data_IF_319730612753
#
_entry.id   IF_319730612753
#
_cell.length_a   1.000
_cell.length_b   1.000
_cell.length_c   1.000
_cell.angle_alpha   90.00
_cell.angle_beta   90.00
_cell.angle_gamma   90.00
#
_symmetry.space_group_name_H-M   'P 1'
#
loop_
_entity.id
_entity.type
_entity.pdbx_description
1 polymer ?
#
# COMPACT_ATOMS: atom_id res chain seq x y z
N UNK A 1 -6.51 12.08 -3.12
CA UNK A 1 -6.59 10.82 -1.43
C UNK A 1 -4.92 10.48 -1.14
N UNK A 2 -4.79 10.07 0.12
CA UNK A 2 -3.89 9.46 0.57
C UNK A 2 -3.99 8.06 0.67
N UNK A 3 -3.04 7.13 -0.11
CA UNK A 3 -3.33 5.94 0.54
C UNK A 3 -1.64 5.18 0.90
N UNK A 4 -1.90 4.34 1.75
CA UNK A 4 -0.68 3.85 2.74
C UNK A 4 -1.34 2.15 1.94
N UNK A 5 0.35 1.90 1.76
CA UNK A 5 0.55 0.46 1.24
C UNK A 5 1.64 -0.48 2.05
N UNK A 6 1.13 -1.28 2.97
CA UNK A 6 1.72 -1.78 3.89
C UNK A 6 2.46 -3.34 3.04
N UNK A 7 3.74 -3.05 2.57
CA UNK A 7 4.12 -4.36 2.10
C UNK A 7 4.92 -3.99 0.44
N UNK A 8 6.28 -3.99 0.54
CA UNK A 8 6.62 -3.77 -0.62
C UNK A 8 7.28 -4.90 -2.12
N UNK A 9 6.53 -6.11 -1.70
CA UNK A 9 6.43 -6.93 -2.21
C UNK A 9 6.09 -6.61 -3.75
N UNK A 10 6.02 -8.01 -4.79
CA UNK A 10 5.01 -7.79 -6.52
C UNK A 10 3.85 -6.90 -6.57
N UNK A 11 2.96 -7.68 -5.26
CA UNK A 11 1.55 -7.16 -4.94
C UNK A 11 1.43 -5.93 -4.15
N UNK A 12 2.20 -5.45 -3.48
CA UNK A 12 2.60 -4.15 -2.82
C UNK A 12 2.69 -2.95 -3.79
N UNK A 13 3.99 -3.21 -4.85
CA UNK A 13 4.48 -2.47 -5.61
C UNK A 13 2.94 -2.56 -7.01
N UNK A 14 2.76 -3.48 -7.36
CA UNK A 14 1.71 -3.13 -8.06
C UNK A 14 0.75 -2.10 -7.55
N UNK A 15 0.15 -2.78 -6.63
CA UNK A 15 -1.14 -1.44 -5.74
C UNK A 15 -0.83 -0.52 -5.91
N UNK A 16 0.29 -0.15 -5.28
CA UNK A 16 0.74 1.31 -5.15
C UNK A 16 0.77 1.83 -6.52
N UNK A 17 1.41 1.04 -7.66
CA UNK A 17 1.04 1.51 -9.25
C UNK A 17 0.20 2.08 -9.51
N UNK A 18 -0.99 1.32 -9.67
CA UNK A 18 -2.48 1.56 -9.90
C UNK A 18 -3.12 3.01 -9.31
N UNK A 19 -2.68 2.68 -7.76
CA UNK A 19 -3.10 4.10 -7.09
C UNK A 19 -2.58 5.11 -7.45
N UNK A 20 -1.16 5.51 -7.85
CA UNK A 20 -0.52 6.37 -8.25
C UNK A 20 -0.49 6.74 -9.45
N UNK A 21 -0.76 6.12 -10.85
CA UNK A 21 -1.16 6.31 -11.64
C UNK A 21 -2.91 7.18 -12.32
N UNK A 22 -3.54 6.30 -11.03
CA UNK A 22 -5.11 6.89 -10.86
C UNK A 22 -5.12 8.31 -10.16
N UNK A 23 -3.77 8.99 -9.60
CA UNK A 23 -3.72 10.30 -9.55
C UNK A 23 -3.65 10.15 -8.07
N UNK A 24 -3.67 9.70 -7.07
CA UNK A 24 -3.44 9.71 -5.70
C UNK A 24 -2.10 9.19 -5.07
N UNK A 25 -1.39 9.86 -4.21
CA UNK A 25 0.08 10.07 -3.47
C UNK A 25 -0.58 8.78 -2.66
N UNK A 26 0.71 7.94 -2.64
CA UNK A 26 0.91 6.75 -1.90
C UNK A 26 1.74 6.79 -1.30
N UNK A 27 1.85 6.46 -0.21
CA UNK A 27 3.19 6.07 0.89
C UNK A 27 3.04 4.22 0.93
N UNK A 28 4.55 4.13 0.57
CA UNK A 28 4.71 2.28 0.66
C UNK A 28 6.00 2.35 1.65
N UNK A 29 4.94 1.55 2.47
CA UNK A 29 5.81 1.28 3.56
C UNK A 29 6.38 -0.63 4.31
N UNK A 30 7.48 -0.45 4.34
CA UNK A 30 7.89 -1.74 4.48
C UNK A 30 9.08 -1.85 5.53
N UNK A 31 8.95 -2.90 6.10
CA UNK A 31 10.01 -2.96 7.53
C UNK A 31 10.96 -3.50 7.01
N UNK A 32 11.66 -3.52 5.69
CA UNK A 32 12.55 -4.41 5.03
C UNK A 32 13.14 -3.19 4.05
N UNK A 33 14.54 -2.15 4.55
CA UNK A 33 14.78 -1.15 3.91
C UNK A 33 15.20 -1.99 2.16
N UNK A 34 15.78 -2.70 2.07
CA UNK A 34 16.37 -3.79 0.82
C UNK A 34 15.17 -3.13 0.08
N UNK A 35 13.85 -4.27 0.44
CA UNK A 35 13.13 -4.43 -0.45
C UNK A 35 11.98 -2.99 -0.74
N UNK A 36 12.08 -1.83 -0.03
CA UNK A 36 11.43 -1.13 -0.16
C UNK A 36 12.09 -0.27 -1.32
N UNK A 37 13.76 -0.31 -1.36
CA UNK A 37 14.34 0.19 -2.91
C UNK A 37 14.21 -0.50 -3.84
N UNK A 38 14.31 -1.52 -3.47
CA UNK A 38 14.38 -2.75 -4.90
C UNK A 38 12.53 -2.42 -5.16
N UNK A 39 11.97 -2.14 -4.44
CA UNK A 39 9.90 -1.60 -4.94
C UNK A 39 10.23 -0.44 -5.62
N UNK A 40 11.17 0.98 -5.20
CA UNK A 40 11.09 2.16 -5.54
C UNK A 40 12.27 2.06 -6.66
N UNK A 41 13.14 1.18 -6.91
CA UNK A 41 13.95 0.85 -8.34
C UNK A 41 12.96 0.58 -9.51
N UNK A 42 12.42 -0.76 -8.90
CA UNK A 42 11.60 -1.12 -9.83
C UNK A 42 10.47 -0.23 -10.56
N UNK A 43 9.06 0.46 -9.79
CA UNK A 43 8.22 0.76 -10.15
C UNK A 43 8.77 2.12 -11.31
N UNK A 44 10.28 2.75 -10.76
CA UNK A 44 10.82 3.50 -11.44
C UNK A 44 10.91 3.13 -13.29
N UNK A 45 11.89 1.79 -12.74
CA UNK A 45 12.11 1.30 -13.87
C UNK A 45 10.61 1.36 -14.89
N UNK A 46 9.78 0.55 -14.33
CA UNK A 46 8.54 0.11 -15.46
C UNK A 46 7.81 1.28 -15.82
N UNK A 47 7.36 2.64 -14.83
CA UNK A 47 7.29 3.88 -15.61
C UNK A 47 8.19 4.46 -16.72
N UNK A 48 9.02 4.38 -16.44
CA UNK A 48 10.33 4.69 -17.43
C UNK A 48 10.33 4.28 -18.78
N UNK A 49 10.21 2.87 -19.05
CA UNK A 49 9.96 1.99 -19.47
C UNK A 49 8.73 2.51 -20.84
N UNK A 50 7.46 2.42 -20.02
CA UNK A 50 6.40 3.01 -20.56
C UNK A 50 6.29 3.73 -21.31
N UNK A 51 7.18 4.81 -20.87
CA UNK A 51 7.71 6.30 -21.08
C UNK A 51 8.62 6.20 -22.60
N UNK A 52 9.25 5.55 -22.28
CA UNK A 52 9.86 4.63 -23.70
C UNK A 52 9.30 4.37 -24.62
N UNK A 53 8.47 3.94 -24.96
CA UNK A 53 7.52 2.72 -25.47
C UNK A 53 6.76 3.16 -26.06
N UNK A 54 6.42 4.73 -25.51
CA UNK A 54 5.38 5.79 -26.02
C UNK A 54 3.86 5.42 -25.21
N UNK A 55 4.08 4.46 -24.05
CA UNK A 55 2.19 4.31 -23.58
C UNK A 55 1.75 5.13 -22.87
N UNK A 56 2.90 6.13 -22.18
CA UNK A 56 2.90 7.41 -21.25
C UNK A 56 3.53 8.29 -21.99
N UNK A 57 3.68 9.90 -21.72
CA UNK A 57 4.55 10.61 -21.99
C UNK A 57 5.58 10.71 -20.73
N UNK A 58 6.41 11.06 -21.00
CA UNK A 58 7.54 11.83 -20.32
C UNK A 58 7.01 12.37 -18.76
N UNK A 59 6.40 13.32 -19.17
CA UNK A 59 5.40 14.43 -18.12
C UNK A 59 4.23 13.06 -16.72
N UNK A 60 3.86 12.34 -18.31
CA UNK A 60 3.22 11.45 -17.29
C UNK A 60 3.43 10.67 -15.82
N UNK A 61 4.93 9.65 -16.90
CA UNK A 61 5.62 8.93 -15.86
C UNK A 61 6.36 9.90 -14.38
N UNK A 62 6.89 11.03 -14.84
CA UNK A 62 7.13 11.63 -13.72
C UNK A 62 6.35 12.33 -12.78
N UNK A 63 5.17 12.82 -13.41
CA UNK A 63 4.11 12.83 -12.30
C UNK A 63 3.52 11.63 -11.11
N UNK A 64 3.76 10.17 -12.14
CA UNK A 64 3.18 8.98 -11.56
C UNK A 64 4.26 8.81 -10.35
N UNK A 65 5.90 8.56 -10.79
CA UNK A 65 6.66 8.91 -9.51
C UNK A 65 6.85 9.55 -8.72
N UNK A 66 6.88 11.23 -9.02
CA UNK A 66 6.30 12.07 -7.80
C UNK A 66 5.55 11.94 -6.95
N UNK A 67 4.13 10.64 -6.95
CA UNK A 67 2.82 10.60 -6.16
C UNK A 67 3.65 9.49 -5.15
N UNK A 68 4.59 8.48 -5.78
CA UNK A 68 5.19 7.62 -4.63
C UNK A 68 6.04 7.65 -3.83
N UNK A 69 5.83 7.30 -2.77
CA UNK A 69 6.75 8.24 -1.46
C UNK A 69 6.93 6.20 -0.77
N UNK A 70 8.42 6.56 -0.66
CA UNK A 70 8.86 5.14 -0.29
C UNK A 70 8.94 5.34 1.69
N UNK A 71 8.71 5.30 2.59
CA UNK A 71 8.83 5.12 3.95
C UNK A 71 9.09 4.13 4.78
N UNK A 72 9.90 4.47 5.82
CA UNK A 72 10.67 3.31 6.71
C UNK A 72 9.51 3.05 7.83
N UNK A 73 8.88 3.76 8.31
CA UNK A 73 8.09 4.53 9.15
C UNK A 73 6.74 4.14 9.57
N UNK A 74 6.10 3.12 10.30
CA UNK A 74 4.84 2.70 9.87
C UNK A 74 4.10 4.14 10.46
N UNK A 75 4.27 4.96 11.40
CA UNK A 75 4.09 6.20 11.55
C UNK A 75 3.54 6.96 10.38
N UNK A 76 4.51 7.29 9.31
CA UNK A 76 4.11 8.01 8.64
C UNK A 76 2.45 7.46 7.77
N UNK A 77 1.85 6.84 7.81
CA UNK A 77 1.29 6.19 7.31
C UNK A 77 -0.50 6.94 8.21
N UNK A 78 -0.09 7.90 8.89
CA UNK A 78 -1.05 8.42 10.05
C UNK A 78 -2.48 9.25 9.46
N UNK A 79 -1.48 10.01 8.34
CA UNK A 79 -2.73 10.71 7.21
C UNK A 79 -3.38 10.18 6.54
N UNK A 80 -3.17 9.06 6.37
CA UNK A 80 -3.39 7.89 4.87
C UNK A 80 -5.28 8.17 5.54
N UNK A 81 -6.24 8.62 4.14
CA UNK A 81 -7.68 7.63 4.39
C UNK A 81 -7.84 6.24 3.86
N UNK A 82 -7.27 5.83 3.42
CA UNK A 82 -7.05 4.66 2.71
C UNK A 82 -5.82 3.56 3.10
N UNK A 83 -5.45 2.52 3.74
CA UNK A 83 -4.72 1.52 4.25
C UNK A 83 -4.46 0.27 3.48
N UNK A 84 -3.49 -0.05 2.73
CA UNK A 84 -3.71 -2.13 2.17
C UNK A 84 -2.90 -2.27 2.48
N UNK A 85 -2.67 -3.47 2.89
CA UNK A 85 -1.84 -4.44 3.72
C UNK A 85 -2.08 -5.60 2.42
N UNK A 86 -0.43 -5.82 2.13
CA UNK A 86 -0.14 -6.63 1.26
C UNK A 86 1.35 -7.72 1.72
N UNK A 87 1.16 -7.80 2.53
CA UNK A 87 2.19 -8.38 3.02
C UNK A 87 2.03 -10.22 3.31
N UNK A 88 3.00 -10.92 3.87
CA UNK A 88 3.37 -12.14 3.49
C UNK A 88 1.69 -12.97 4.64
N UNK A 89 1.41 -13.73 3.83
CA UNK A 89 0.22 -14.46 4.14
C UNK A 89 0.54 -15.34 5.60
N UNK A 90 0.69 -14.50 6.90
CA UNK A 90 0.72 -14.60 8.86
C UNK A 90 -0.70 -13.98 9.30
N UNK A 91 -1.19 -14.84 9.95
CA UNK A 91 -2.51 -13.52 10.37
C UNK A 91 -2.04 -13.26 11.70
N UNK A 92 -0.99 -13.54 12.61
CA UNK A 92 -0.69 -12.95 13.69
C UNK A 92 -0.11 -11.38 13.47
N UNK A 93 0.78 -11.66 11.88
CA UNK A 93 1.67 -10.27 12.01
C UNK A 93 0.65 -9.45 11.30
N UNK A 94 -0.56 -9.92 10.36
CA UNK A 94 -1.57 -8.83 10.06
C UNK A 94 -2.39 -8.27 10.94
N UNK A 95 -3.01 -9.22 11.67
CA UNK A 95 -3.33 -8.67 13.37
C UNK A 95 -2.71 -7.31 13.99
N UNK A 96 -1.20 -7.57 14.17
CA UNK A 96 -0.52 -6.98 14.70
C UNK A 96 -0.10 -5.55 13.78
N UNK A 97 0.12 -6.07 12.94
CA UNK A 97 -0.29 -4.41 11.52
C UNK A 97 -1.43 -3.64 11.90
N UNK A 98 -2.78 -4.34 11.61
CA UNK A 98 -3.61 -3.60 11.83
C UNK A 98 -4.06 -2.64 12.91
N UNK A 99 -4.08 -3.89 14.07
CA UNK A 99 -4.09 -2.97 15.63
C UNK A 99 -2.82 -1.50 15.64
N UNK A 100 -1.79 -1.96 15.11
CA UNK A 100 -0.67 -0.79 14.77
C UNK A 100 -1.53 0.34 14.07
N UNK A 101 -2.07 0.16 12.61
CA UNK A 101 -2.90 1.24 11.57
C UNK A 101 -3.63 1.49 12.32
N UNK A 102 -4.71 1.05 13.01
CA UNK A 102 -5.79 1.44 13.90
C UNK A 102 -5.15 2.54 15.15
N UNK A 103 -4.48 2.30 15.78
CA UNK A 103 -4.51 2.91 16.60
C UNK A 103 -2.98 4.25 15.61
N UNK A 104 -2.76 4.60 14.72
CA UNK A 104 -2.10 5.55 14.33
C UNK A 104 -2.99 6.44 13.04
N UNK A 105 -4.00 5.82 12.37
CA UNK A 105 -4.59 6.42 11.53
C UNK A 105 -5.67 7.08 12.06
N UNK A 106 -6.36 8.11 11.61
CA UNK A 106 -7.30 8.55 11.36
C UNK A 106 -8.94 7.77 11.95
N UNK A 107 -9.73 8.50 12.59
CA UNK A 107 -11.14 7.60 13.13
C UNK A 107 -11.60 6.64 11.83
N UNK A 108 -11.73 7.68 10.40
CA UNK A 108 -12.39 7.96 9.42
C UNK A 108 -11.80 6.62 7.82
N UNK A 109 -10.71 6.08 8.54
CA UNK A 109 -9.82 5.74 7.59
C UNK A 109 -9.94 4.73 7.08
N UNK A 110 -9.87 3.94 6.45
CA UNK A 110 -10.38 2.58 5.88
C UNK A 110 -8.69 2.06 6.14
N UNK A 111 -8.88 0.28 6.69
CA UNK A 111 -8.22 -0.68 6.60
C UNK A 111 -8.37 -1.69 5.70
N UNK A 112 -7.52 -1.70 4.73
CA UNK A 112 -7.59 -2.87 3.66
C UNK A 112 -7.27 -4.34 3.88
N UNK A 113 -7.38 -5.21 3.70
CA UNK A 113 -6.13 -6.43 3.51
C UNK A 113 -6.45 -7.24 2.26
N UNK A 114 -5.51 -7.16 1.20
CA UNK A 114 -5.55 -8.33 0.38
C UNK A 114 -5.07 -9.92 0.86
N UNK A 115 -6.35 -10.37 1.00
CA UNK A 115 -6.22 -11.85 2.16
C UNK A 115 -7.63 -12.31 1.85
N UNK A 116 -7.84 -13.80 1.98
CA UNK A 116 -8.97 -14.53 1.99
C UNK A 116 -10.11 -13.78 2.93
N UNK A 117 -11.40 -13.83 2.75
CA UNK A 117 -12.81 -13.06 3.78
C UNK A 117 -12.28 -14.06 5.37
N UNK A 118 -11.84 -15.41 5.18
CA UNK A 118 -11.90 -15.60 6.63
C UNK A 118 -10.76 -15.24 7.61
N UNK A 119 -9.66 -14.98 6.91
CA UNK A 119 -8.75 -14.29 7.21
C UNK A 119 -9.30 -12.88 8.25
N UNK A 120 -9.98 -11.47 6.99
CA UNK A 120 -10.77 -10.49 6.79
C UNK A 120 -11.43 -10.72 8.57
N UNK A 121 -11.96 -11.57 8.43
CA UNK A 121 -12.95 -11.45 9.74
C UNK A 121 -12.32 -11.72 10.89
N UNK A 122 -11.00 -12.77 11.04
CA UNK A 122 -9.77 -12.50 12.02
C UNK A 122 -9.31 -11.13 12.55
N UNK A 123 -8.82 -10.66 11.57
CA UNK A 123 -8.31 -9.31 11.43
C UNK A 123 -9.30 -8.42 12.13
N UNK A 124 -10.31 -7.83 11.56
CA UNK A 124 -11.15 -7.34 12.19
C UNK A 124 -11.30 -7.43 13.58
N UNK A 125 -11.41 -8.72 14.28
CA UNK A 125 -11.75 -9.07 15.21
C UNK A 125 -10.39 -8.63 16.38
N UNK A 126 -9.34 -8.55 16.03
CA UNK A 126 -8.55 -7.93 16.85
C UNK A 126 -8.37 -6.21 16.67
N UNK A 127 -9.35 -5.55 16.32
CA UNK A 127 -9.66 -4.18 16.32
C UNK A 127 -10.51 -3.85 17.17
N UNK A 128 -10.43 -2.37 17.92
CA UNK A 128 -11.42 -1.79 18.74
C UNK A 128 -12.65 -1.57 17.56
N UNK A 129 -12.31 -1.18 16.41
CA UNK A 129 -13.43 -0.71 15.04
C UNK A 129 -13.65 -1.64 14.49
N UNK A 130 -13.94 -2.86 14.15
CA UNK A 130 -14.31 -3.83 12.86
C UNK A 130 -14.40 -3.41 12.18
N UNK A 131 -15.32 -2.92 11.70
CA UNK A 131 -16.18 -1.85 10.82
C UNK A 131 -15.51 -0.86 9.66
N UNK A 132 -13.88 -0.93 10.01
CA UNK A 132 -12.98 0.02 9.06
C UNK A 132 -12.15 -1.07 8.59
N UNK A 133 -12.73 -2.36 8.95
CA UNK A 133 -11.79 -3.78 8.17
C UNK A 133 -12.13 -4.12 7.09
N UNK A 134 -11.97 -4.34 6.08
CA UNK A 134 -12.29 -4.53 4.68
C UNK A 134 -11.24 -5.18 3.69
N UNK A 135 -11.92 -6.05 3.21
CA UNK A 135 -10.86 -7.38 2.18
C UNK A 135 -10.88 -6.67 0.83
N UNK A 136 -10.10 -6.57 0.05
CA UNK A 136 -9.77 -6.06 -1.15
C UNK A 136 -9.21 -7.20 -2.15
N UNK A 137 -9.61 -7.68 -3.08
CA UNK A 137 -8.51 -8.58 -3.75
C UNK A 137 -8.29 -7.77 -5.30
N UNK A 138 -7.08 -7.98 -5.51
CA UNK A 138 -6.02 -7.43 -6.52
C UNK A 138 -5.95 -8.61 -7.10
N UNK A 139 -5.98 -8.79 -9.10
CA UNK A 139 -5.48 -9.80 -9.38
C UNK A 139 -4.27 -9.11 -10.17
N UNK A 140 -3.42 -10.22 -10.38
CA UNK A 140 -2.16 -9.89 -10.93
C UNK A 140 -2.50 -10.12 -12.69
#
# INVERSE_FOLDING_TARGET
MKIGVVGSGAMGSGIAQVAATAGHEVLIYDNNPKALEKSRDGLFAILNKLATKGKIDDATAKAIQGRLYFVENLDDLAETGLVIEAVVENLEIKKSIFAKLEAITGADAILATNTSSLSVTSIAGACKQPERVLGLHFFN
#
